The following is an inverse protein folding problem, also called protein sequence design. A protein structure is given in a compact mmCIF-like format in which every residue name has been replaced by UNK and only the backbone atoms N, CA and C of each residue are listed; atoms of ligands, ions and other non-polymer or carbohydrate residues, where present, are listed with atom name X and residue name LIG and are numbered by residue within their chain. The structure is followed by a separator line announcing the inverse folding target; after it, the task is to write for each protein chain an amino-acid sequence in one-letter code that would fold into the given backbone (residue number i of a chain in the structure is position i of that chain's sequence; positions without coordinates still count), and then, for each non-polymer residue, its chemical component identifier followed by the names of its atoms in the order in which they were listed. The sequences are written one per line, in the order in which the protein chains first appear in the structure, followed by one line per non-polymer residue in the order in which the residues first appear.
data_IF_476914299738
#
_entry.id   IF_476914299738
#
_cell.length_a   1.000
_cell.length_b   1.000
_cell.length_c   1.000
_cell.angle_alpha   90.00
_cell.angle_beta   90.00
_cell.angle_gamma   90.00
#
_symmetry.space_group_name_H-M   'P 1'
#
loop_
_entity.id
_entity.type
_entity.pdbx_description
1 polymer ?
#
# COMPACT_ATOMS: atom_id res chain seq x y z
N UNK A 1 -31.98 -10.83 -29.57
CA UNK A 1 -32.20 -11.17 -28.64
C UNK A 1 -31.78 -12.58 -28.73
N UNK A 2 -30.65 -12.58 -28.04
CA UNK A 2 -30.03 -14.01 -27.23
C UNK A 2 -31.24 -14.59 -26.49
N UNK A 3 -31.05 -15.78 -26.25
CA UNK A 3 -31.88 -16.84 -25.78
C UNK A 3 -31.30 -16.72 -24.01
N UNK A 4 -31.99 -16.97 -23.24
CA UNK A 4 -31.48 -17.25 -21.69
C UNK A 4 -30.71 -18.29 -21.45
N UNK A 5 -30.82 -19.20 -22.11
CA UNK A 5 -30.21 -20.78 -22.47
C UNK A 5 -28.65 -20.17 -23.51
N UNK A 6 -29.03 -19.33 -24.39
CA UNK A 6 -27.72 -19.35 -25.00
C UNK A 6 -26.73 -18.18 -24.26
N UNK A 7 -26.90 -17.03 -23.68
CA UNK A 7 -26.72 -16.12 -22.36
C UNK A 7 -25.98 -17.63 -21.50
N UNK A 8 -26.42 -18.71 -20.63
CA UNK A 8 -26.05 -19.43 -19.92
C UNK A 8 -24.49 -20.08 -20.58
N UNK A 9 -24.93 -20.77 -21.57
CA UNK A 9 -24.10 -21.13 -22.29
C UNK A 9 -22.65 -20.35 -22.43
N UNK A 10 -22.87 -18.58 -22.86
CA UNK A 10 -21.87 -18.06 -23.25
C UNK A 10 -21.12 -17.97 -21.92
N UNK A 11 -21.74 -17.26 -20.36
CA UNK A 11 -20.90 -17.36 -19.39
C UNK A 11 -20.68 -18.12 -18.73
N UNK A 12 -20.82 -19.27 -18.87
CA UNK A 12 -20.14 -20.73 -19.04
C UNK A 12 -19.10 -20.93 -19.02
N UNK A 13 -18.90 -20.84 -20.79
CA UNK A 13 -17.74 -20.81 -21.81
C UNK A 13 -16.48 -19.42 -21.50
N UNK A 14 -17.10 -18.67 -21.01
CA UNK A 14 -16.82 -17.36 -20.58
C UNK A 14 -15.77 -17.74 -19.33
N UNK A 15 -16.40 -18.05 -18.41
CA UNK A 15 -15.69 -18.72 -17.32
C UNK A 15 -14.83 -19.83 -17.58
N UNK A 16 -14.92 -20.85 -18.58
CA UNK A 16 -13.90 -21.71 -19.02
C UNK A 16 -12.61 -21.34 -19.74
N UNK A 17 -12.76 -19.99 -20.19
CA UNK A 17 -11.83 -19.82 -21.30
C UNK A 17 -11.12 -18.32 -20.46
N UNK A 18 -11.57 -17.70 -19.16
CA UNK A 18 -11.41 -16.94 -18.30
C UNK A 18 -11.28 -15.35 -19.08
N UNK A 19 -10.68 -14.62 -18.31
CA UNK A 19 -11.31 -13.21 -18.96
C UNK A 19 -10.25 -12.96 -19.71
N UNK A 20 -10.05 -12.05 -20.69
CA UNK A 20 -9.24 -11.40 -21.57
C UNK A 20 -8.29 -10.77 -21.54
N UNK A 21 -6.66 -11.61 -21.60
CA UNK A 21 -5.82 -11.29 -21.15
C UNK A 21 -5.40 -9.63 -21.55
N UNK A 22 -5.92 -9.44 -22.40
CA UNK A 22 -5.66 -7.71 -23.04
C UNK A 22 -6.01 -6.93 -22.09
N UNK A 23 -7.16 -7.23 -21.16
CA UNK A 23 -7.93 -6.65 -19.98
C UNK A 23 -7.47 -6.60 -18.89
N UNK A 24 -6.95 -7.62 -18.62
CA UNK A 24 -6.23 -8.43 -17.02
C UNK A 24 -5.21 -7.63 -16.92
N UNK A 25 -4.77 -7.12 -15.27
CA UNK A 25 -3.72 -7.08 -14.74
C UNK A 25 -2.73 -7.86 -14.65
N UNK A 26 -1.56 -7.33 -14.42
CA UNK A 26 -0.45 -8.46 -14.67
C UNK A 26 -0.28 -9.80 -13.83
N UNK A 27 -0.50 -9.15 -12.47
CA UNK A 27 -0.57 -10.50 -11.77
C UNK A 27 -1.92 -11.49 -11.96
N UNK A 28 -3.46 -11.14 -12.50
CA UNK A 28 -3.93 -12.02 -12.91
C UNK A 28 -4.02 -12.88 -13.99
N UNK A 29 -3.17 -12.19 -15.24
CA UNK A 29 -2.34 -13.14 -16.32
C UNK A 29 -1.78 -14.19 -16.03
N UNK A 30 -0.51 -13.64 -14.83
CA UNK A 30 0.00 -15.05 -14.68
C UNK A 30 -1.11 -16.34 -13.85
N UNK A 31 -2.04 -15.57 -13.15
CA UNK A 31 -2.78 -17.10 -12.49
C UNK A 31 -3.06 -17.66 -13.62
N UNK A 32 -4.02 -17.23 -14.83
CA UNK A 32 -4.09 -17.51 -15.98
C UNK A 32 -3.09 -18.29 -17.05
N UNK A 33 -1.74 -18.48 -16.37
CA UNK A 33 -0.51 -18.96 -17.08
C UNK A 33 -0.02 -18.21 -18.23
N UNK A 34 -0.80 -16.85 -18.56
CA UNK A 34 -0.38 -16.12 -19.50
C UNK A 34 0.87 -15.03 -18.71
N UNK A 35 2.24 -14.88 -19.42
CA UNK A 35 3.31 -14.29 -18.82
C UNK A 35 3.83 -13.30 -19.92
N UNK A 36 2.97 -11.90 -19.63
CA UNK A 36 3.13 -10.71 -20.40
C UNK A 36 3.87 -9.54 -19.87
N UNK A 37 5.54 -10.17 -20.34
CA UNK A 37 6.52 -9.51 -20.04
C UNK A 37 6.05 -7.69 -20.33
N UNK A 38 5.60 -7.22 -21.21
CA UNK A 38 5.09 -5.99 -21.82
C UNK A 38 4.57 -5.09 -20.59
N UNK A 39 4.11 -6.14 -20.07
CA UNK A 39 3.47 -4.99 -18.83
C UNK A 39 4.33 -4.58 -17.79
N UNK A 40 5.69 -5.46 -17.62
CA UNK A 40 6.68 -5.28 -16.84
C UNK A 40 7.37 -4.15 -17.18
N UNK A 41 7.93 -4.88 -18.37
CA UNK A 41 9.36 -4.26 -18.66
C UNK A 41 9.13 -2.95 -20.20
N UNK A 42 9.22 -1.75 -20.29
CA UNK A 42 10.79 -1.33 -19.90
C UNK A 42 9.74 -1.18 -17.72
N UNK A 43 10.71 -1.23 -17.16
CA UNK A 43 10.51 -1.33 -15.68
C UNK A 43 10.01 0.12 -15.84
N UNK A 44 8.83 0.41 -14.89
CA UNK A 44 8.54 2.00 -14.58
C UNK A 44 9.29 2.88 -13.34
N UNK A 45 9.78 3.57 -13.78
CA UNK A 45 10.85 5.06 -13.26
C UNK A 45 10.14 5.92 -12.32
N UNK A 46 10.67 5.91 -11.30
CA UNK A 46 10.08 7.08 -10.57
C UNK A 46 10.31 8.52 -11.44
N UNK A 47 10.41 9.50 -11.46
CA UNK A 47 10.49 11.00 -11.60
C UNK A 47 11.70 11.45 -10.72
N UNK A 48 12.91 12.02 -11.44
CA UNK A 48 14.08 12.48 -11.05
C UNK A 48 13.85 13.37 -9.64
N UNK A 49 12.94 13.99 -9.76
CA UNK A 49 12.46 14.88 -8.46
C UNK A 49 11.89 13.98 -7.17
N UNK A 50 11.17 12.98 -7.31
CA UNK A 50 10.19 12.14 -6.56
C UNK A 50 11.47 11.24 -6.08
N UNK A 51 12.47 10.49 -6.67
CA UNK A 51 13.64 9.48 -6.60
C UNK A 51 14.55 10.53 -5.23
N UNK A 52 14.91 11.71 -5.64
CA UNK A 52 15.57 12.34 -4.83
C UNK A 52 15.06 12.41 -3.47
N UNK A 53 13.67 13.19 -3.05
CA UNK A 53 12.91 13.21 -1.90
C UNK A 53 12.78 11.78 -1.36
N UNK A 54 12.73 10.66 -2.17
CA UNK A 54 12.53 9.09 -1.69
C UNK A 54 13.91 9.07 -1.32
N UNK A 55 15.51 9.50 -1.91
CA UNK A 55 16.81 8.81 -1.67
C UNK A 55 16.98 9.97 0.04
N UNK A 56 16.49 11.14 0.10
CA UNK A 56 16.70 11.57 0.98
C UNK A 56 15.72 11.32 2.56
N UNK A 57 14.53 10.49 2.31
CA UNK A 57 13.90 9.94 3.33
C UNK A 57 14.86 8.82 3.72
N UNK A 58 15.22 7.66 2.70
CA UNK A 58 15.78 6.93 2.91
C UNK A 58 17.52 7.19 3.60
N UNK A 59 17.79 7.96 3.63
CA UNK A 59 19.03 8.68 4.52
C UNK A 59 18.70 8.74 5.84
N UNK A 60 17.81 9.51 5.89
CA UNK A 60 17.17 9.86 7.42
C UNK A 60 16.55 9.02 7.99
N UNK A 61 16.00 8.03 7.66
CA UNK A 61 15.86 5.93 7.57
C UNK A 61 16.59 5.48 8.50
N UNK A 62 17.95 5.67 7.49
CA UNK A 62 19.09 4.80 7.77
C UNK A 62 19.86 5.95 9.03
N UNK A 63 19.73 6.57 8.92
CA UNK A 63 20.58 7.42 10.50
C UNK A 63 19.44 7.18 11.77
N UNK A 64 18.29 7.23 11.63
CA UNK A 64 17.62 6.57 12.71
C UNK A 64 17.60 4.90 13.09
N UNK A 65 17.76 4.39 12.31
CA UNK A 65 18.16 2.76 12.48
C UNK A 65 19.29 2.48 12.56
N UNK A 66 20.16 3.01 12.37
CA UNK A 66 21.87 3.05 13.26
C UNK A 66 22.13 3.14 14.77
N UNK A 67 20.94 4.44 14.91
CA UNK A 67 21.21 5.67 15.97
C UNK A 67 20.32 4.95 17.32
N UNK A 68 18.59 5.33 16.78
CA UNK A 68 17.59 5.50 17.68
C UNK A 68 16.66 4.27 18.10
N UNK A 69 16.63 3.29 16.88
CA UNK A 69 15.77 2.84 16.54
C UNK A 69 15.70 1.41 17.79
N UNK A 70 15.06 0.97 18.38
CA UNK A 70 14.89 0.14 18.96
C UNK A 70 14.25 -1.49 18.59
N UNK A 71 14.81 -1.97 17.65
CA UNK A 71 14.17 -3.01 17.13
C UNK A 71 14.28 -4.21 17.60
N UNK A 72 15.21 -4.49 18.66
CA UNK A 72 15.28 -5.45 19.24
C UNK A 72 14.35 -5.81 20.47
N UNK A 73 14.16 -4.98 21.21
CA UNK A 73 13.34 -4.40 22.28
C UNK A 73 12.02 -4.56 21.92
N UNK A 74 11.74 -4.44 20.45
CA UNK A 74 10.12 -4.46 20.07
C UNK A 74 10.02 -5.34 19.64
N UNK A 75 11.19 -6.41 19.19
CA UNK A 75 10.76 -7.37 19.14
C UNK A 75 10.61 -8.56 20.97
N UNK A 76 11.58 -8.06 21.46
CA UNK A 76 11.67 -8.70 23.11
C UNK A 76 10.38 -8.59 23.91
N UNK A 77 9.73 -7.41 23.48
CA UNK A 77 8.93 -6.27 24.26
C UNK A 77 7.69 -7.18 23.56
N UNK A 78 7.22 -7.26 21.91
CA UNK A 78 5.74 -7.65 21.41
C UNK A 78 5.23 -5.88 21.07
N UNK A 79 5.89 -4.56 21.64
CA UNK A 79 5.10 -3.95 21.56
C UNK A 79 6.20 -2.46 20.61
N UNK A 80 5.57 -2.23 20.05
CA UNK A 80 6.36 -0.78 19.10
C UNK A 80 5.71 0.30 20.11
N UNK A 81 6.81 1.28 20.72
CA UNK A 81 6.45 2.09 21.53
C UNK A 81 5.66 3.65 21.01
N UNK A 82 5.00 4.29 21.44
CA UNK A 82 4.89 5.35 20.73
C UNK A 82 5.56 6.37 20.57
N UNK A 83 6.89 6.77 20.92
CA UNK A 83 7.86 7.50 20.43
C UNK A 83 7.89 6.95 18.92
N UNK A 84 8.43 5.79 18.87
CA UNK A 84 8.48 5.43 17.60
C UNK A 84 7.73 5.66 16.53
N UNK A 85 6.27 5.17 16.86
CA UNK A 85 5.30 5.81 15.81
C UNK A 85 5.29 7.34 15.67
N UNK A 86 5.57 8.20 16.58
CA UNK A 86 5.44 10.06 16.32
C UNK A 86 6.68 10.11 15.65
N UNK A 87 7.81 8.90 15.92
CA UNK A 87 9.18 9.95 15.09
C UNK A 87 8.67 9.12 13.34
N UNK A 88 8.23 8.17 13.21
CA UNK A 88 7.56 7.59 11.84
C UNK A 88 6.83 8.69 11.32
N UNK A 89 5.93 9.85 12.25
CA UNK A 89 5.05 10.72 11.40
C UNK A 89 5.98 12.08 11.60
N UNK A 90 6.95 12.45 12.21
CA UNK A 90 7.84 13.61 11.75
C UNK A 90 8.70 13.02 10.88
N UNK A 91 9.19 12.08 10.18
CA UNK A 91 10.07 11.76 9.15
C UNK A 91 9.27 11.80 7.78
N UNK A 92 7.70 12.04 8.12
CA UNK A 92 6.74 11.75 7.11
C UNK A 92 6.81 10.00 6.49
N UNK A 93 7.13 9.09 6.84
CA UNK A 93 6.77 7.98 6.61
C UNK A 93 5.66 7.57 6.49
N UNK A 94 4.19 7.95 7.31
CA UNK A 94 2.82 7.64 7.20
C UNK A 94 2.37 8.42 6.21
N UNK A 95 3.03 10.06 6.06
CA UNK A 95 2.40 10.42 5.13
C UNK A 95 2.83 10.33 3.54
N UNK A 96 3.53 8.90 3.24
CA UNK A 96 4.16 8.32 1.86
C UNK A 96 3.27 8.75 0.75
N UNK A 97 2.69 8.12 0.76
CA UNK A 97 1.58 7.68 -0.68
C UNK A 97 0.47 9.31 -0.27
N UNK A 98 0.06 9.48 1.09
CA UNK A 98 -0.93 10.68 0.61
C UNK A 98 -0.60 11.84 -0.32
N UNK A 99 -1.60 12.00 -1.61
CA UNK A 99 -1.27 13.10 -2.06
C UNK A 99 -1.10 14.74 -0.99
N UNK A 100 -0.17 14.88 -1.90
CA UNK A 100 0.35 16.59 -1.47
C UNK A 100 -0.54 17.39 -0.74
N UNK A 101 -1.66 17.62 -1.85
CA UNK A 101 -2.84 18.45 -1.74
C UNK A 101 -3.45 18.03 -0.28
N UNK A 102 -3.40 17.13 0.31
CA UNK A 102 -3.52 16.44 1.82
C UNK A 102 -2.28 16.28 2.17
N UNK A 103 -1.48 16.96 2.20
CA UNK A 103 -0.17 16.86 3.34
C UNK A 103 0.57 15.97 3.73
N UNK A 104 0.43 14.99 2.27
CA UNK A 104 1.76 13.99 2.02
C UNK A 104 2.48 14.18 1.32
N UNK A 105 3.60 13.19 1.15
CA UNK A 105 4.85 13.51 0.27
C UNK A 105 4.11 13.02 -1.42
N UNK A 106 3.31 12.68 -1.39
CA UNK A 106 2.90 11.69 -2.99
C UNK A 106 3.77 11.18 -3.64
N UNK A 107 4.27 9.74 -2.47
CA UNK A 107 5.10 9.03 -3.43
C UNK A 107 4.30 8.25 -4.11
N UNK A 108 4.70 7.72 -5.36
CA UNK A 108 4.30 6.51 -6.33
C UNK A 108 4.53 4.72 -5.88
N UNK A 109 4.38 4.37 -6.30
CA UNK A 109 4.47 2.84 -5.76
C UNK A 109 6.06 2.15 -5.38
N UNK A 110 6.91 2.68 -6.04
CA UNK A 110 8.01 2.48 -6.60
C UNK A 110 9.09 2.83 -5.00
N UNK A 111 8.63 4.38 -5.22
CA UNK A 111 8.87 4.82 -3.62
C UNK A 111 8.69 4.68 -2.40
N UNK A 112 7.68 3.84 -2.43
CA UNK A 112 6.55 3.12 -1.28
C UNK A 112 7.71 2.18 -1.00
N UNK A 113 8.02 1.25 -2.10
CA UNK A 113 7.85 -0.34 -1.98
C UNK A 113 9.83 0.26 -1.08
N UNK A 114 10.29 1.20 -1.66
CA UNK A 114 11.76 1.49 -1.75
C UNK A 114 11.84 1.37 0.11
N UNK A 115 10.74 2.48 0.45
CA UNK A 115 10.86 2.95 2.06
C UNK A 115 10.48 1.74 3.02
N UNK A 116 9.78 0.91 2.42
CA UNK A 116 9.21 -0.39 3.16
C UNK A 116 10.05 -1.45 3.20
N UNK A 117 10.84 -1.86 2.28
CA UNK A 117 11.51 -2.22 2.21
C UNK A 117 13.46 -2.31 3.19
N UNK A 118 13.61 -0.91 2.98
CA UNK A 118 14.28 -0.54 4.10
C UNK A 118 14.01 -0.63 5.88
N UNK A 119 12.73 -0.31 5.80
CA UNK A 119 12.40 -0.50 6.93
C UNK A 119 12.56 -1.76 7.63
N UNK A 120 11.88 -2.51 6.53
CA UNK A 120 11.44 -4.21 6.49
C UNK A 120 13.14 -4.85 7.09
N UNK A 121 14.24 -4.50 6.13
CA UNK A 121 15.09 -5.06 6.69
C UNK A 121 16.21 -4.54 8.46
N UNK A 122 15.38 -3.62 8.59
CA UNK A 122 16.08 -3.21 10.09
C UNK A 122 14.65 -4.02 11.26
N UNK A 123 13.16 -3.54 10.89
CA UNK A 123 12.61 -4.19 11.85
C UNK A 123 11.20 -4.66 11.29
N UNK A 124 10.66 -5.86 11.07
CA UNK A 124 10.05 -6.11 10.76
C UNK A 124 8.31 -6.43 10.93
N UNK A 125 8.17 -6.05 12.33
CA UNK A 125 6.88 -5.38 13.00
C UNK A 125 6.74 -3.34 12.66
N UNK A 126 8.10 -2.85 12.36
CA UNK A 126 7.98 -1.44 12.10
C UNK A 126 7.36 -1.50 10.65
N UNK A 127 7.96 -2.40 9.55
CA UNK A 127 7.35 -2.51 8.44
C UNK A 127 5.86 -2.81 7.95
N UNK A 128 5.47 -3.77 8.96
CA UNK A 128 3.83 -4.20 9.38
C UNK A 128 3.05 -3.24 9.07
N UNK A 129 3.45 -2.50 10.28
CA UNK A 129 2.97 -1.13 10.98
C UNK A 129 2.58 -0.42 9.79
N UNK A 130 3.90 -0.10 9.19
CA UNK A 130 3.94 1.23 7.89
C UNK A 130 3.01 0.72 6.97
N UNK A 131 3.04 -0.26 6.19
CA UNK A 131 2.27 -1.42 5.47
C UNK A 131 0.79 -1.21 5.70
N UNK A 132 0.27 -1.60 6.99
CA UNK A 132 -1.26 -1.33 6.87
C UNK A 132 -1.64 -0.07 7.41
N UNK A 133 -1.15 0.67 7.79
CA UNK A 133 -1.51 1.68 8.05
C UNK A 133 -1.16 2.49 5.90
N UNK A 134 -0.70 2.39 5.21
CA UNK A 134 -1.10 3.17 4.24
C UNK A 134 -1.64 2.45 3.19
N UNK A 135 -1.08 0.70 3.20
CA UNK A 135 -1.59 0.17 2.24
C UNK A 135 -3.51 -0.07 1.89
N UNK A 136 -3.44 -0.13 3.46
CA UNK A 136 -4.93 -1.00 3.65
C UNK A 136 -5.87 0.63 4.22
N UNK A 137 -5.23 1.03 5.64
CA UNK A 137 -6.01 1.88 5.92
C UNK A 137 -6.04 2.85 4.85
N UNK A 138 -4.95 3.65 4.96
CA UNK A 138 -4.93 4.82 3.64
C UNK A 138 -5.38 4.84 2.76
N UNK A 139 -5.49 3.75 1.63
CA UNK A 139 -6.08 3.78 0.35
C UNK A 139 -7.35 3.18 0.32
N UNK A 140 -8.18 2.96 1.11
CA UNK A 140 -9.32 3.00 1.29
C UNK A 140 -9.77 3.96 0.96
N UNK A 141 -9.11 5.29 1.91
CA UNK A 141 -10.39 6.85 1.74
C UNK A 141 -9.83 7.28 0.50
N UNK A 142 -8.42 6.76 0.40
CA UNK A 142 -8.39 7.90 -1.15
C UNK A 142 -8.46 7.54 -2.24
N UNK A 143 -9.07 5.84 -2.57
CA UNK A 143 -9.71 4.99 -3.83
C UNK A 143 -11.12 5.75 -3.83
N UNK A 144 -11.84 5.49 -2.49
CA UNK A 144 -13.08 5.32 -2.50
C UNK A 144 -14.06 6.40 -1.10
N UNK A 145 -13.28 7.00 -0.88
CA UNK A 145 -13.57 8.61 0.35
C UNK A 145 -14.19 9.41 -1.19
N UNK A 146 -15.27 10.19 -0.33
CA UNK A 146 -15.80 11.24 -0.64
C UNK A 146 -14.68 12.97 -0.87
N UNK A 147 -14.79 13.36 -1.50
CA UNK A 147 -13.72 14.58 -1.61
C UNK A 147 -13.86 15.20 -0.24
N UNK A 148 -14.86 15.27 0.96
CA UNK A 148 -15.16 15.98 2.26
C UNK A 148 -14.37 14.70 2.68
N UNK A 149 -14.63 13.72 3.17
CA UNK A 149 -13.94 12.34 3.43
C UNK A 149 -12.44 12.24 3.28
N UNK A 150 -12.17 12.67 2.06
CA UNK A 150 -10.31 13.04 1.97
C UNK A 150 -10.00 14.28 2.60
N UNK A 151 -10.54 15.02 2.19
CA UNK A 151 -10.13 16.29 3.01
C UNK A 151 -10.06 16.43 4.82
N UNK A 152 -10.71 15.82 5.17
CA UNK A 152 -11.55 15.44 6.79
C UNK A 152 -10.44 14.45 7.08
N UNK A 153 -9.85 13.21 6.69
CA UNK A 153 -9.09 12.04 6.98
C UNK A 153 -7.58 12.09 6.53
N UNK A 154 -7.48 12.29 5.29
CA UNK A 154 -6.12 12.17 4.67
C UNK A 154 -4.93 13.20 5.27
N UNK A 155 -5.43 14.22 5.83
CA UNK A 155 -3.93 15.13 6.21
C UNK A 155 -3.95 14.62 7.53
N UNK A 156 -4.91 13.38 8.02
CA UNK A 156 -4.75 13.64 9.99
C UNK A 156 -3.91 11.99 9.95
N UNK A 157 -4.36 11.15 8.67
CA UNK A 157 -3.19 9.72 8.53
C UNK A 157 -1.99 9.99 8.01
N UNK A 158 -1.94 11.47 7.43
CA UNK A 158 -1.07 11.20 7.00
C UNK A 158 0.46 12.24 8.25
N UNK A 159 -0.23 12.70 9.24
CA UNK A 159 0.52 13.32 10.35
C UNK A 159 -0.23 13.08 11.52
N UNK A 160 -1.47 12.56 12.01
CA UNK A 160 -1.71 12.55 13.14
C UNK A 160 -2.01 11.04 14.13
N UNK A 161 -2.48 10.22 13.04
CA UNK A 161 -3.36 9.20 13.41
C UNK A 161 -3.57 8.09 12.69
N UNK A 162 -3.13 7.02 13.25
CA UNK A 162 -2.86 5.76 12.62
C UNK A 162 -4.37 4.92 12.10
N UNK A 163 -3.84 4.54 10.84
CA UNK A 163 -4.80 3.68 10.06
C UNK A 163 -4.84 2.62 10.05
N UNK A 164 -6.09 1.92 10.18
CA UNK A 164 -6.50 0.47 10.17
C UNK A 164 -7.53 0.01 9.48
N UNK A 165 -7.65 -1.35 9.08
CA UNK A 165 -8.72 -1.65 7.92
C UNK A 165 -9.08 -3.05 9.38
N UNK A 166 -10.55 -2.66 9.47
CA UNK A 166 -11.56 -3.81 10.44
C UNK A 166 -12.67 -4.30 9.57
N UNK A 167 -11.76 -5.41 8.82
CA UNK A 167 -12.50 -6.51 8.06
C UNK A 167 -14.06 -7.42 8.82
N UNK A 168 -13.42 -7.91 9.83
CA UNK A 168 -14.20 -8.85 10.51
C UNK A 168 -15.49 -8.18 10.99
N UNK A 169 -16.43 -8.43 10.92
CA UNK A 169 -17.88 -7.99 11.76
C UNK A 169 -18.48 -8.79 12.55
N UNK A 170 -19.75 -8.94 13.61
CA UNK A 170 -19.70 -9.57 14.42
C UNK A 170 -20.61 -11.13 13.56
N UNK A 171 -21.24 -10.79 12.51
CA UNK A 171 -21.88 -11.80 12.24
C UNK A 171 -21.20 -12.14 10.97
N UNK A 172 -20.03 -11.98 10.45
CA UNK A 172 -19.28 -11.69 9.51
C UNK A 172 -17.92 -12.05 9.67
N UNK A 173 -17.56 -13.10 9.78
CA UNK A 173 -15.78 -13.79 9.69
C UNK A 173 -14.77 -12.89 8.59
N UNK A 174 -14.71 -14.32 7.54
CA UNK A 174 -14.12 -14.35 6.48
C UNK A 174 -14.83 -13.99 5.24
N UNK A 175 -16.37 -13.54 5.28
CA UNK A 175 -16.90 -13.28 4.65
C UNK A 175 -17.05 -11.97 4.29
N UNK A 176 -16.50 -11.27 3.32
CA UNK A 176 -16.49 -10.22 3.62
C UNK A 176 -17.29 -9.48 1.66
#
# INVERSE_FOLDING_TARGET
NVSEKDRKQIENAQEMLGPDPETMGFIKNIYWGNIRQNMIFPYPEESKEERARCDKMLEELDAYFNNEHPSVAIDQNQEIPEWVVKRYFEMGVFGMIVPKEYGGQGFGVTSYNRVLERIGRSCGSSAVMASAHLSIGCNAVTLFGSEEQKQYWLPKIANEALSAFCLSEPNVGCDA
#
